data_IF_285445025225
#
_entry.id   IF_285445025225
#
_cell.length_a   1.000
_cell.length_b   1.000
_cell.length_c   1.000
_cell.angle_alpha   90.00
_cell.angle_beta   90.00
_cell.angle_gamma   90.00
#
_symmetry.space_group_name_H-M   'P 1'
#
loop_
_entity.id
_entity.type
_entity.pdbx_description
1 polymer ?
#
# COMPACT_ATOMS: atom_id res chain seq x y z
N UNK A 1 0.65 15.63 -1.26
CA UNK A 1 1.53 17.09 -0.31
C UNK A 1 2.59 16.06 0.32
N UNK A 2 3.60 15.93 0.63
CA UNK A 2 4.83 15.69 1.11
C UNK A 2 4.72 15.45 2.77
N UNK A 3 3.71 16.27 3.58
CA UNK A 3 3.02 16.09 4.90
C UNK A 3 2.28 15.08 5.37
N UNK A 4 0.75 14.97 4.24
CA UNK A 4 0.15 14.21 4.16
C UNK A 4 0.62 12.87 4.23
N UNK A 5 1.33 12.28 3.31
CA UNK A 5 2.29 11.51 2.72
C UNK A 5 3.18 10.64 4.65
N UNK A 6 3.99 11.50 4.75
CA UNK A 6 4.36 11.56 6.34
C UNK A 6 3.81 11.04 7.27
N UNK A 7 2.65 11.87 7.53
CA UNK A 7 1.56 11.51 8.48
C UNK A 7 0.92 10.33 7.98
N UNK A 8 0.74 9.59 7.06
CA UNK A 8 0.08 8.55 7.28
C UNK A 8 1.06 7.23 7.21
N UNK A 9 2.33 7.30 7.06
CA UNK A 9 3.26 6.41 7.27
C UNK A 9 3.00 6.45 9.12
N UNK A 10 3.04 7.76 9.68
CA UNK A 10 2.94 7.47 11.32
C UNK A 10 1.81 7.00 11.33
N UNK A 11 0.76 7.23 10.99
CA UNK A 11 -0.45 6.41 11.45
C UNK A 11 -0.60 4.98 11.12
N UNK A 12 0.41 4.58 9.70
CA UNK A 12 0.43 3.56 9.37
C UNK A 12 1.07 2.60 10.79
N UNK A 13 2.32 3.06 10.92
CA UNK A 13 3.26 2.68 12.08
C UNK A 13 2.51 2.19 13.45
N UNK A 14 1.98 3.55 13.44
CA UNK A 14 1.90 3.86 15.10
C UNK A 14 1.00 2.54 15.92
N UNK A 15 0.04 2.14 14.98
CA UNK A 15 -0.54 0.74 15.73
C UNK A 15 0.19 -0.36 16.27
N UNK A 16 -0.06 -0.92 17.47
CA UNK A 16 0.27 -2.06 18.02
C UNK A 16 -0.22 -2.98 19.09
N UNK A 17 -0.46 -4.11 18.63
CA UNK A 17 -2.18 -4.96 19.43
C UNK A 17 -1.35 -6.34 19.36
N UNK A 18 -2.12 -7.17 20.23
CA UNK A 18 -1.84 -8.28 20.52
C UNK A 18 -0.59 -9.09 21.03
N UNK A 19 0.18 -9.84 20.55
CA UNK A 19 1.25 -10.19 20.79
C UNK A 19 2.39 -9.75 20.87
N UNK A 20 2.49 -8.81 19.97
CA UNK A 20 3.33 -7.68 19.48
C UNK A 20 3.67 -6.80 20.44
N UNK A 21 2.53 -6.41 21.36
CA UNK A 21 2.09 -5.12 21.95
C UNK A 21 3.04 -5.64 23.08
N UNK A 22 2.63 -6.81 23.37
CA UNK A 22 3.93 -7.50 24.54
C UNK A 22 5.49 -7.62 24.54
N UNK A 23 5.65 -7.67 23.54
CA UNK A 23 7.10 -7.42 22.58
C UNK A 23 7.25 -6.40 22.70
N UNK A 24 6.99 -5.65 22.34
CA UNK A 24 7.08 -3.71 22.26
C UNK A 24 7.43 -3.45 23.66
N UNK A 25 6.96 -3.74 24.66
CA UNK A 25 7.40 -3.36 26.16
C UNK A 25 8.50 -3.77 26.42
N UNK A 26 8.71 -4.69 25.49
CA UNK A 26 10.36 -5.38 26.11
C UNK A 26 11.63 -4.59 25.03
N UNK A 27 11.19 -4.30 23.68
CA UNK A 27 11.90 -3.77 22.52
C UNK A 27 11.74 -2.59 21.90
N UNK A 28 10.77 -1.86 22.50
CA UNK A 28 10.19 -0.96 22.39
C UNK A 28 9.84 -0.50 20.81
N UNK A 29 10.31 0.62 20.26
CA UNK A 29 9.65 0.66 18.77
C UNK A 29 10.14 -0.20 17.74
N UNK A 30 11.36 -1.00 17.93
CA UNK A 30 12.29 -2.00 17.24
C UNK A 30 10.22 -2.96 17.12
N UNK A 31 9.46 -3.27 17.45
CA UNK A 31 8.11 -4.22 17.61
C UNK A 31 6.98 -3.45 17.19
N UNK A 32 7.49 -2.84 15.79
CA UNK A 32 5.52 -2.36 15.20
C UNK A 32 5.51 -3.15 13.91
N UNK A 33 4.58 -4.35 14.23
CA UNK A 33 4.26 -4.97 12.40
C UNK A 33 4.27 -4.59 11.80
N UNK A 34 3.71 -3.16 11.31
CA UNK A 34 3.29 -2.73 10.39
C UNK A 34 4.35 -1.91 9.32
N UNK A 35 5.64 -1.68 10.43
CA UNK A 35 7.02 -1.19 9.83
C UNK A 35 7.41 -2.31 8.71
N UNK A 36 7.24 -3.66 8.91
CA UNK A 36 8.11 -4.83 7.94
C UNK A 36 6.37 -5.02 7.09
N UNK A 37 5.91 -4.39 6.43
CA UNK A 37 4.66 -4.17 5.21
C UNK A 37 5.51 -4.39 4.00
N UNK A 38 5.41 -4.87 3.19
CA UNK A 38 5.96 -4.39 1.42
C UNK A 38 5.63 -2.59 1.43
N UNK A 39 6.83 -2.68 0.73
CA UNK A 39 7.09 -1.10 0.12
C UNK A 39 5.73 -0.35 -0.71
N UNK A 40 5.58 -1.61 -1.13
CA UNK A 40 4.25 -1.03 -2.40
C UNK A 40 3.52 -0.48 -1.43
N UNK A 41 2.52 -1.27 0.16
CA UNK A 41 1.69 -1.18 0.55
C UNK A 41 2.14 0.29 0.92
N UNK A 42 3.05 0.44 1.84
CA UNK A 42 3.43 2.11 3.17
C UNK A 42 3.36 2.92 1.76
N UNK A 43 3.92 2.40 0.98
CA UNK A 43 4.60 4.28 -0.04
C UNK A 43 3.31 4.10 -0.99
N UNK A 44 2.42 3.08 -1.75
CA UNK A 44 1.06 3.32 -1.96
C UNK A 44 0.06 3.85 -1.13
N UNK A 45 0.22 3.45 -0.18
CA UNK A 45 -1.43 4.11 0.26
C UNK A 45 -0.98 5.43 1.07
N UNK A 46 0.40 5.69 1.52
CA UNK A 46 1.01 7.13 1.75
C UNK A 46 0.79 8.05 0.22
N UNK A 47 0.63 7.15 -0.89
CA UNK A 47 0.69 8.55 -2.14
C UNK A 47 -0.95 8.55 -2.24
N UNK A 48 -1.47 7.31 -2.25
CA UNK A 48 -3.10 7.22 -1.97
C UNK A 48 -3.99 8.33 -1.23
N UNK A 49 -3.34 8.23 0.02
CA UNK A 49 -4.09 9.28 1.18
C UNK A 49 -3.83 10.83 0.72
N UNK A 50 -2.40 10.92 0.35
CA UNK A 50 -2.17 12.60 -0.17
C UNK A 50 -3.26 12.72 -1.16
N UNK A 51 -3.01 12.09 -1.89
CA UNK A 51 -4.23 12.30 -3.48
C UNK A 51 -5.56 12.35 -3.16
N UNK A 52 -6.05 11.60 -2.13
CA UNK A 52 -7.17 11.47 -1.90
C UNK A 52 -8.03 13.09 -0.97
N UNK A 53 -9.69 12.79 -1.41
CA UNK A 53 -9.72 14.03 -0.44
C UNK A 53 -10.27 15.31 -1.09
N UNK A 54 -10.70 15.24 -2.23
CA UNK A 54 -11.16 16.59 -3.69
C UNK A 54 -10.31 17.16 -3.47
N UNK A 55 -9.03 16.84 -3.24
CA UNK A 55 -7.89 17.48 -3.76
C UNK A 55 -7.34 17.56 -4.97
N UNK A 56 -6.97 18.75 -5.81
CA UNK A 56 -6.91 18.92 -6.73
C UNK A 56 -4.79 18.35 -7.06
N UNK A 57 -4.74 17.88 -5.93
CA UNK A 57 -2.85 18.30 -5.81
C UNK A 57 -2.70 16.35 -5.72
N UNK A 58 -1.45 16.51 -4.95
CA UNK A 58 -1.21 14.96 -4.71
C UNK A 58 -0.43 13.97 -6.28
N UNK A 59 0.73 12.65 -6.02
CA UNK A 59 0.83 12.37 -7.25
C UNK A 59 0.02 11.58 -8.11
N UNK A 60 -1.02 11.14 -7.76
CA UNK A 60 -1.97 10.39 -8.54
C UNK A 60 -3.15 11.25 -9.73
N UNK A 61 -2.99 12.75 -8.80
CA UNK A 61 -3.88 13.55 -9.66
C UNK A 61 -2.80 14.20 -10.86
N UNK A 62 -1.64 14.03 -11.09
CA UNK A 62 -0.19 14.48 -11.65
C UNK A 62 -0.76 14.22 -13.19
N UNK A 63 -0.47 14.69 -14.47
CA UNK A 63 -0.17 14.19 -15.71
C UNK A 63 0.37 13.34 -15.77
N UNK A 64 1.79 13.42 -14.86
CA UNK A 64 3.04 12.50 -15.12
C UNK A 64 2.41 11.52 -14.83
N UNK A 65 1.88 10.60 -13.67
CA UNK A 65 1.46 9.37 -13.02
C UNK A 65 0.25 8.93 -14.08
N UNK A 66 -0.57 9.97 -14.48
CA UNK A 66 -1.52 9.58 -15.07
C UNK A 66 -1.19 9.04 -16.66
N UNK A 67 -0.29 9.92 -17.19
CA UNK A 67 0.06 9.75 -18.25
C UNK A 67 1.13 8.01 -18.43
N UNK A 68 1.79 7.93 -17.49
CA UNK A 68 2.49 6.76 -17.04
C UNK A 68 1.55 5.67 -17.15
N UNK A 69 0.62 5.86 -16.63
CA UNK A 69 -0.51 4.68 -16.51
C UNK A 69 -1.21 4.04 -17.86
N UNK A 70 -1.79 5.48 -18.21
CA UNK A 70 -1.95 4.89 -19.98
C UNK A 70 -0.79 4.67 -20.65
N UNK A 71 0.14 4.97 -20.35
CA UNK A 71 1.34 4.06 -21.57
C UNK A 71 1.64 2.75 -21.59
N UNK A 72 1.19 2.63 -19.90
CA UNK A 72 1.70 0.91 -19.23
C UNK A 72 0.27 0.67 -20.03
N UNK A 73 -0.78 0.86 -20.04
CA UNK A 73 -2.38 0.35 -20.32
C UNK A 73 -1.72 0.04 -21.86
N UNK A 74 -1.39 1.39 -22.83
CA UNK A 74 -1.39 0.82 -24.19
C UNK A 74 -0.89 -0.48 -24.83
N UNK A 75 0.71 -0.13 -23.94
CA UNK A 75 1.53 -0.95 -24.16
C UNK A 75 1.22 -2.39 -23.51
N UNK A 76 0.47 -3.03 -23.06
CA UNK A 76 -0.22 -4.33 -22.11
C UNK A 76 0.71 -4.17 -21.66
N UNK A 77 1.78 -3.64 -20.55
CA UNK A 77 2.22 -4.33 -19.39
C UNK A 77 1.77 -3.90 -18.24
N UNK A 78 0.38 -3.24 -18.03
CA UNK A 78 -0.30 -3.83 -16.52
C UNK A 78 -0.54 -5.18 -16.43
N UNK A 79 -1.21 -6.04 -17.43
CA UNK A 79 -1.58 -7.45 -17.08
C UNK A 79 -0.09 -7.95 -16.88
N UNK A 80 1.00 -7.52 -17.07
CA UNK A 80 2.15 -8.65 -16.38
C UNK A 80 3.06 -7.94 -15.21
N UNK A 81 1.97 -7.29 -15.07
CA UNK A 81 2.47 -6.42 -13.13
C UNK A 81 1.85 -7.64 -12.57
N UNK A 82 2.52 -7.51 -11.34
CA UNK A 82 2.18 -8.25 -9.99
C UNK A 82 2.47 -8.03 -8.84
N UNK A 83 1.78 -7.95 -7.84
CA UNK A 83 2.69 -7.26 -6.39
C UNK A 83 4.06 -7.28 -5.86
N UNK A 84 4.29 -8.74 -6.39
CA UNK A 84 5.89 -8.77 -5.96
C UNK A 84 6.71 -7.73 -6.85
N UNK A 85 6.47 -7.99 -8.07
CA UNK A 85 7.27 -7.16 -8.90
C UNK A 85 7.23 -5.45 -8.94
N UNK A 86 6.66 -5.07 -7.69
CA UNK A 86 6.44 -3.70 -7.32
C UNK A 86 6.65 -3.68 -5.79
N UNK A 87 7.04 -4.66 -4.92
CA UNK A 87 7.27 -4.94 -3.51
C UNK A 87 8.39 -4.41 -3.02
N UNK A 88 9.58 -4.17 -3.59
CA UNK A 88 10.82 -3.21 -3.09
C UNK A 88 10.85 -2.27 -3.95
N UNK A 89 11.66 -1.85 -3.67
CA UNK A 89 12.73 -0.63 -4.44
C UNK A 89 13.99 -0.25 -5.63
N UNK A 90 14.12 -2.24 -5.38
CA UNK A 90 15.82 -2.73 -6.25
C UNK A 90 14.66 -3.46 -7.21
N UNK A 91 13.71 -3.65 -7.18
CA UNK A 91 12.97 -3.91 -8.92
C UNK A 91 13.82 -3.49 -10.04
N UNK A 92 14.10 -3.89 -10.90
CA UNK A 92 15.17 -3.28 -11.68
C UNK A 92 14.74 -3.21 -13.57
N UNK A 93 13.50 -3.33 -12.68
CA UNK A 93 12.01 -2.88 -13.84
C UNK A 93 11.66 -1.36 -14.15
N UNK A 94 11.51 -0.64 -14.91
CA UNK A 94 10.56 0.73 -15.45
C UNK A 94 9.70 0.27 -14.31
N UNK A 95 9.18 1.57 -13.71
CA UNK A 95 10.25 2.94 -13.23
C UNK A 95 10.94 2.81 -12.00
N UNK A 96 11.79 1.40 -12.19
CA UNK A 96 12.73 1.52 -11.17
C UNK A 96 12.03 1.61 -9.70
N UNK A 97 12.88 2.77 -8.48
CA UNK A 97 12.59 2.53 -7.99
C UNK A 97 11.49 3.16 -7.13
N UNK A 98 10.71 3.99 -8.11
CA UNK A 98 9.52 4.74 -8.12
C UNK A 98 8.30 3.69 -8.42
N UNK A 99 7.99 1.93 -8.22
CA UNK A 99 7.19 1.42 -8.89
C UNK A 99 6.80 1.15 -7.49
N UNK A 100 6.76 0.91 -5.99
CA UNK A 100 5.99 0.78 -4.95
C UNK A 100 5.29 2.20 -4.69
N UNK A 101 5.74 3.19 -4.89
CA UNK A 101 4.61 4.73 -5.11
C UNK A 101 3.68 4.38 -6.63
N UNK A 102 4.33 4.27 -7.26
CA UNK A 102 3.79 4.24 -8.94
C UNK A 102 2.43 3.13 -8.84
N UNK A 103 2.71 2.03 -8.73
CA UNK A 103 1.94 0.78 -8.83
C UNK A 103 0.84 0.65 -7.99
N UNK A 104 1.54 0.11 -6.71
CA UNK A 104 1.07 0.49 -5.10
C UNK A 104 -0.31 1.76 -5.23
N UNK A 105 0.15 2.53 -5.35
CA UNK A 105 -0.89 3.97 -5.19
C UNK A 105 -2.12 3.72 -6.27
N UNK A 106 -1.82 3.01 -7.32
CA UNK A 106 -3.64 2.81 -8.04
C UNK A 106 -4.02 1.71 -7.63
N UNK A 107 -3.04 0.77 -7.39
CA UNK A 107 -3.45 -0.42 -6.52
C UNK A 107 -4.25 -0.16 -5.64
N UNK A 108 -3.59 0.60 -4.28
CA UNK A 108 -4.75 1.68 -2.99
C UNK A 108 -5.52 2.10 -3.56
N UNK A 109 -5.74 3.15 -4.63
CA UNK A 109 -7.15 3.35 -5.37
C UNK A 109 -7.88 3.05 -5.93
N UNK A 110 -7.88 1.28 -6.25
CA UNK A 110 -8.77 0.63 -6.55
C UNK A 110 -8.98 0.07 -5.50
N UNK A 111 -7.99 -0.37 -4.20
CA UNK A 111 -8.76 -0.55 -3.17
C UNK A 111 -10.08 -0.22 -2.67
N UNK A 112 -9.88 1.03 -2.31
CA UNK A 112 -10.05 1.91 -1.28
C UNK A 112 -11.51 2.73 -2.47
N UNK A 113 -11.48 2.54 -3.26
CA UNK A 113 -12.48 2.76 -4.46
C UNK A 113 -13.75 1.65 -4.35
N UNK A 114 -13.31 0.62 -4.50
CA UNK A 114 -13.73 -0.63 -3.94
C UNK A 114 -14.38 -1.17 -3.05
N UNK A 115 -13.91 -0.95 -1.83
CA UNK A 115 -14.24 -1.37 -0.68
C UNK A 115 -14.11 -0.57 0.26
N UNK A 116 -14.16 0.73 0.43
CA UNK A 116 -14.35 1.50 0.49
C UNK A 116 -12.94 1.94 1.46
N UNK A 117 -12.78 2.87 2.16
CA UNK A 117 -12.17 4.05 2.70
C UNK A 117 -11.88 2.78 4.62
N UNK A 118 -12.85 2.62 4.63
CA UNK A 118 -12.65 1.87 6.20
C UNK A 118 -12.06 0.76 6.15
N UNK A 119 -11.73 0.20 4.94
CA UNK A 119 -10.50 -1.03 4.60
C UNK A 119 -9.31 -0.23 4.97
N UNK A 120 -8.93 0.60 5.16
CA UNK A 120 -7.31 0.97 5.21
C UNK A 120 -7.63 0.93 6.81
N UNK A 121 -8.24 1.25 7.85
CA UNK A 121 -8.30 1.19 9.02
C UNK A 121 -8.45 -0.33 9.63
N UNK A 122 -9.18 -1.09 8.96
CA UNK A 122 -9.10 -2.63 9.56
C UNK A 122 -7.96 -3.14 9.11
N UNK A 123 -7.63 -3.01 7.71
CA UNK A 123 -6.07 -3.65 7.57
C UNK A 123 -5.25 -3.16 8.36
N UNK A 124 -4.96 -2.11 9.11
CA UNK A 124 -3.59 -1.67 9.80
C UNK A 124 -3.67 -2.00 11.17
N UNK A 125 -5.31 -2.22 11.92
CA UNK A 125 -5.67 -3.07 12.83
C UNK A 125 -5.36 -4.15 12.66
N UNK A 126 -5.51 -5.20 11.82
CA UNK A 126 -5.07 -6.73 11.10
C UNK A 126 -3.68 -6.82 11.34
N UNK A 127 -3.00 -6.05 10.66
CA UNK A 127 -1.53 -6.17 10.88
C UNK A 127 -1.16 -5.93 11.65
N UNK A 128 -1.27 -5.04 12.79
CA UNK A 128 -0.91 -4.91 14.37
C UNK A 128 -0.85 -5.38 14.78
N UNK A 129 -1.56 -6.72 15.01
CA UNK A 129 -1.70 -7.82 15.60
C UNK A 129 -0.84 -8.79 15.17
N UNK A 130 -0.36 -9.41 13.86
CA UNK A 130 0.53 -10.14 13.14
C UNK A 130 2.22 -10.27 13.03
N UNK A 131 2.68 -11.43 12.46
CA UNK A 131 3.93 -11.37 12.63
C UNK A 131 3.94 -11.48 10.92
N UNK A 132 5.38 -10.25 10.38
CA UNK A 132 5.50 -10.19 9.15
C UNK A 132 5.51 -11.40 8.43
N UNK A 133 5.03 -11.09 6.97
CA UNK A 133 5.02 -11.78 5.88
C UNK A 133 3.61 -12.66 5.43
N UNK A 134 2.50 -12.64 6.51
CA UNK A 134 1.18 -12.98 6.54
C UNK A 134 0.72 -12.08 6.01
N UNK A 135 0.98 -11.83 5.08
CA UNK A 135 -0.06 -10.26 4.32
C UNK A 135 -1.69 -10.40 3.86
N UNK A 136 -1.31 -11.97 2.84
CA UNK A 136 -3.05 -12.25 2.23
C UNK A 136 -3.69 -12.27 2.88
N UNK A 137 -3.71 -12.79 4.74
CA UNK A 137 -5.07 -13.12 5.23
C UNK A 137 -5.59 -12.07 5.75
N UNK A 138 -5.02 -10.75 6.35
CA UNK A 138 -6.01 -9.49 6.32
C UNK A 138 -7.11 -9.15 5.16
N UNK A 139 -6.69 -9.26 4.06
CA UNK A 139 -7.34 -9.00 2.87
C UNK A 139 -8.38 -9.67 2.24
N UNK A 140 -7.70 -11.16 2.48
CA UNK A 140 -8.46 -12.11 1.64
C UNK A 140 -9.57 -11.96 3.22
N UNK A 141 -9.98 -12.19 4.33
CA UNK A 141 -10.95 -12.04 5.28
C UNK A 141 -11.99 -11.48 5.04
N UNK A 142 -11.92 -10.16 4.59
CA UNK A 142 -12.35 -8.86 3.71
C UNK A 142 -13.20 -9.15 2.82
N UNK A 143 -12.17 -9.25 1.95
CA UNK A 143 -12.69 -9.35 0.50
C UNK A 143 -12.54 -10.78 -0.39
N UNK A 144 -12.90 -11.71 -0.01
CA UNK A 144 -12.56 -13.16 -0.08
C UNK A 144 -11.62 -13.30 -1.31
N UNK A 145 -10.40 -12.19 -1.42
CA UNK A 145 -9.48 -11.89 -2.89
C UNK A 145 -8.29 -11.96 -1.96
N UNK A 146 -7.20 -12.46 -2.48
CA UNK A 146 -5.41 -12.42 -1.68
C UNK A 146 -5.24 -11.05 -3.10
N UNK A 147 -4.16 -9.90 -2.57
CA UNK A 147 -3.16 -9.04 -2.93
C UNK A 147 -3.00 -9.84 -4.49
N UNK A 148 -2.81 -10.93 -4.27
CA UNK A 148 -2.61 -11.26 -5.77
C UNK A 148 -3.66 -11.64 -7.01
N UNK A 149 -4.79 -12.19 -6.88
CA UNK A 149 -6.12 -12.01 -6.85
C UNK A 149 -6.59 -11.21 -7.45
N UNK A 150 -6.68 -9.70 -6.21
CA UNK A 150 -7.39 -8.61 -6.58
C UNK A 150 -6.86 -7.55 -7.37
N UNK A 151 -5.79 -8.03 -7.76
CA UNK A 151 -4.79 -7.30 -8.94
C UNK A 151 -5.08 -7.61 -10.34
N UNK A 152 -5.97 -9.00 -10.65
CA UNK A 152 -6.48 -9.44 -12.24
C UNK A 152 -7.46 -8.27 -12.30
N UNK A 153 -7.76 -7.86 -11.20
CA UNK A 153 -9.51 -7.19 -11.74
C UNK A 153 -9.03 -5.89 -11.70
N UNK A 154 -8.05 -4.84 -11.16
CA UNK A 154 -7.77 -3.57 -10.90
C UNK A 154 -7.11 -2.80 -12.13
#
# INVERSE_FOLDING_TARGET
MLLKHEYTHILNMHPVHGVPGALSWIFGAWVRPNMFLPHWYLEGLAVERESDGNTRFGRLNSPFYQGLLRANVLEGKLEKESVDRYASFDVPLYPYGSRPYFFGSFYWQYLTKTYGDELIYDLNQDYSKRIPWFIEAPLANRTDLTYSDNLQDA
#
